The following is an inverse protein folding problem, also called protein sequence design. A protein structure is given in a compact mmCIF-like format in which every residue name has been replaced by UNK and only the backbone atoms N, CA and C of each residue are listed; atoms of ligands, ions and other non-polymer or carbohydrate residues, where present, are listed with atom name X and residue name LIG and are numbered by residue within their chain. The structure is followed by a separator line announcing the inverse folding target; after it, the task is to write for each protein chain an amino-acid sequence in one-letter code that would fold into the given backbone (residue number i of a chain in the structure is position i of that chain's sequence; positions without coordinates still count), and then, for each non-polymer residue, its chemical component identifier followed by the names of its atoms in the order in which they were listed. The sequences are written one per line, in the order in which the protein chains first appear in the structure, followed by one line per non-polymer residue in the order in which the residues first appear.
data_IF_155423283970
#
_entry.id   IF_155423283970
#
_cell.length_a   1.000
_cell.length_b   1.000
_cell.length_c   1.000
_cell.angle_alpha   90.00
_cell.angle_beta   90.00
_cell.angle_gamma   90.00
#
_symmetry.space_group_name_H-M   'P 1'
#
loop_
_entity.id
_entity.type
_entity.pdbx_description
1 polymer ?
#
# COMPACT_ATOMS: atom_id res chain seq x y z
N UNK A 1 -19.67 11.43 -10.93
CA UNK A 1 -18.70 11.82 -10.25
C UNK A 1 -17.86 11.48 -10.52
N UNK A 2 -16.37 11.27 -11.17
CA UNK A 2 -15.55 10.61 -11.97
C UNK A 2 -15.00 11.30 -10.78
N UNK A 3 -14.09 9.75 -10.27
CA UNK A 3 -13.02 9.89 -9.18
C UNK A 3 -11.88 10.95 -9.83
N UNK A 4 -11.05 11.82 -9.37
CA UNK A 4 -10.41 12.62 -9.73
C UNK A 4 -8.86 11.87 -9.92
N UNK A 5 -8.52 11.10 -11.38
CA UNK A 5 -7.35 10.42 -11.24
C UNK A 5 -6.59 11.49 -10.99
N UNK A 6 -6.12 11.83 -9.59
CA UNK A 6 -4.83 12.40 -9.41
C UNK A 6 -3.64 11.71 -10.76
N UNK A 7 -3.64 12.75 -11.50
CA UNK A 7 -1.94 12.41 -12.49
C UNK A 7 -1.20 11.48 -12.12
N UNK A 8 -0.84 10.24 -12.38
CA UNK A 8 -0.06 9.48 -11.33
C UNK A 8 0.74 9.52 -12.01
N UNK A 9 1.92 10.94 -11.40
CA UNK A 9 3.49 11.16 -11.08
C UNK A 9 3.89 9.70 -11.19
N UNK A 10 4.69 9.26 -12.27
CA UNK A 10 5.93 8.16 -12.21
C UNK A 10 7.28 8.77 -12.70
N UNK A 11 8.11 7.87 -12.06
CA UNK A 11 9.45 7.80 -12.39
C UNK A 11 10.10 9.53 -11.89
N UNK A 12 10.93 9.84 -12.25
CA UNK A 12 11.15 11.33 -11.72
C UNK A 12 10.48 12.52 -11.56
N UNK A 13 9.19 12.37 -12.14
CA UNK A 13 8.61 13.66 -11.86
C UNK A 13 7.76 13.27 -10.41
N UNK A 14 7.87 12.21 -9.84
CA UNK A 14 7.13 11.18 -8.71
C UNK A 14 8.16 11.44 -7.58
N UNK A 15 9.57 11.26 -8.10
CA UNK A 15 10.94 11.49 -7.38
C UNK A 15 11.09 12.97 -6.62
N UNK A 16 10.82 13.90 -7.64
CA UNK A 16 11.08 15.04 -7.37
C UNK A 16 9.63 15.99 -6.58
N UNK A 17 8.51 15.66 -6.72
CA UNK A 17 7.42 15.77 -6.28
C UNK A 17 7.28 15.25 -4.90
N UNK A 18 7.79 13.61 -4.47
CA UNK A 18 7.50 13.19 -3.14
C UNK A 18 8.67 13.91 -2.12
N UNK A 19 9.94 14.08 -2.58
CA UNK A 19 10.86 14.89 -2.00
C UNK A 19 10.38 16.40 -1.75
N UNK A 20 10.22 16.89 -2.40
CA UNK A 20 9.85 18.49 -2.35
C UNK A 20 8.50 18.34 -1.11
N UNK A 21 7.26 17.17 -1.18
CA UNK A 21 6.29 17.51 -0.23
C UNK A 21 6.97 16.61 0.66
N UNK A 22 7.46 16.07 1.01
CA UNK A 22 8.43 15.51 2.63
C UNK A 22 9.45 16.61 3.20
N UNK A 23 9.98 17.18 2.44
CA UNK A 23 11.09 18.81 2.83
C UNK A 23 10.25 19.51 3.71
N UNK A 24 8.47 19.98 2.90
CA UNK A 24 7.59 20.41 3.16
C UNK A 24 6.94 19.97 4.88
N UNK A 25 6.43 18.51 4.53
CA UNK A 25 5.88 17.90 5.65
C UNK A 25 6.30 17.15 5.65
N UNK A 26 7.08 16.37 6.69
CA UNK A 26 7.78 15.36 6.85
C UNK A 26 7.19 14.40 7.79
N UNK A 27 6.19 14.80 8.52
CA UNK A 27 5.15 14.31 9.80
C UNK A 27 4.10 13.64 8.98
N UNK A 28 3.56 14.94 7.47
CA UNK A 28 2.02 13.89 7.15
C UNK A 28 2.35 12.57 6.49
N UNK A 29 0.84 12.29 6.63
CA UNK A 29 0.62 11.00 6.09
C UNK A 29 0.95 10.47 4.32
N UNK A 30 0.15 12.02 4.01
CA UNK A 30 0.64 11.88 2.24
C UNK A 30 1.97 11.84 2.03
N UNK A 31 2.69 12.90 2.35
CA UNK A 31 4.30 12.79 1.83
C UNK A 31 5.31 11.68 2.12
N UNK A 32 4.97 11.16 3.25
CA UNK A 32 5.32 9.92 3.53
C UNK A 32 5.08 8.85 2.13
N UNK A 33 3.43 8.72 1.93
CA UNK A 33 3.20 7.85 1.29
C UNK A 33 3.90 8.49 -0.17
N UNK A 34 4.21 9.22 -0.52
CA UNK A 34 4.36 9.46 -1.94
C UNK A 34 6.12 9.18 -2.12
N UNK A 35 6.58 9.23 -0.91
CA UNK A 35 8.28 9.01 -0.69
C UNK A 35 8.01 7.56 -0.94
N UNK A 36 7.48 6.36 -0.13
CA UNK A 36 7.25 5.69 0.21
C UNK A 36 7.04 5.05 -1.60
N UNK A 37 5.92 5.28 -2.27
CA UNK A 37 5.68 5.28 -3.55
C UNK A 37 6.79 5.19 -4.48
N UNK A 38 7.56 6.28 -4.51
CA UNK A 38 8.82 6.98 -5.12
C UNK A 38 9.83 5.80 -4.78
N UNK A 39 9.97 5.42 -3.81
CA UNK A 39 11.05 4.30 -3.39
C UNK A 39 10.54 2.84 -4.08
N UNK A 40 9.21 2.93 -3.98
CA UNK A 40 8.83 0.96 -4.78
C UNK A 40 9.15 1.64 -6.02
N UNK A 41 9.19 2.50 -6.71
CA UNK A 41 9.44 2.62 -8.12
C UNK A 41 10.77 2.32 -8.49
N UNK A 42 11.84 2.99 -7.47
CA UNK A 42 12.96 2.36 -7.72
C UNK A 42 14.06 1.64 -7.68
N UNK A 43 12.93 0.17 -6.46
CA UNK A 43 13.86 -0.86 -6.41
C UNK A 43 13.70 -0.84 -4.85
N UNK A 44 13.95 0.01 -3.99
CA UNK A 44 14.11 0.46 -3.00
C UNK A 44 13.36 -0.13 -1.59
N UNK A 45 12.86 -1.29 -2.16
CA UNK A 45 12.11 -1.80 -1.23
C UNK A 45 11.99 -1.54 0.66
N UNK A 46 13.35 -1.84 0.90
CA UNK A 46 13.47 -1.56 2.78
C UNK A 46 13.19 -0.06 3.14
N UNK A 47 13.60 0.42 1.92
CA UNK A 47 13.07 1.79 2.51
C UNK A 47 11.89 2.71 2.55
N UNK A 48 11.04 1.87 1.30
CA UNK A 48 10.20 2.23 1.06
C UNK A 48 8.88 1.47 2.34
N UNK A 49 9.47 0.34 2.35
CA UNK A 49 9.02 0.11 3.97
C UNK A 49 8.80 0.84 5.18
N UNK A 50 9.66 1.63 5.49
CA UNK A 50 9.92 2.72 6.49
C UNK A 50 8.86 3.87 6.16
N UNK A 51 8.72 4.06 5.27
CA UNK A 51 7.41 5.04 4.81
C UNK A 51 6.43 4.87 5.06
N UNK A 52 6.24 3.79 4.42
CA UNK A 52 4.89 3.39 4.49
C UNK A 52 4.55 2.97 6.14
N UNK A 53 5.32 2.38 6.89
CA UNK A 53 4.70 2.08 8.36
C UNK A 53 5.19 3.75 9.09
N UNK A 54 5.70 4.98 8.74
CA UNK A 54 5.24 5.69 9.22
C UNK A 54 3.93 6.41 8.85
N UNK A 55 3.70 6.29 7.19
CA UNK A 55 2.16 6.61 6.60
C UNK A 55 1.16 5.95 7.44
N UNK A 56 0.68 4.75 7.90
CA UNK A 56 0.05 3.74 8.69
C UNK A 56 0.39 4.41 10.16
N UNK A 57 1.52 4.66 10.63
CA UNK A 57 1.28 5.28 11.95
C UNK A 57 0.80 6.62 12.17
N UNK A 58 1.18 7.30 11.53
CA UNK A 58 -0.12 8.69 11.48
C UNK A 58 -1.57 8.61 11.11
N UNK A 59 -1.62 7.28 9.74
CA UNK A 59 -3.37 7.06 9.52
C UNK A 59 -3.29 5.69 9.21
N UNK A 60 -3.61 5.29 10.18
CA UNK A 60 -3.53 3.23 10.14
C UNK A 60 -4.46 2.80 9.04
N UNK A 61 -5.65 3.60 8.58
CA UNK A 61 -6.67 3.38 8.14
C UNK A 61 -6.19 4.04 6.54
N UNK A 62 -5.25 4.45 6.24
CA UNK A 62 -5.12 4.96 4.75
C UNK A 62 -5.12 4.15 3.77
N UNK A 63 -5.62 3.86 2.82
CA UNK A 63 -6.16 2.94 2.08
C UNK A 63 -5.19 2.31 0.88
N UNK A 64 -4.38 3.37 0.41
CA UNK A 64 -3.24 3.59 -0.40
C UNK A 64 -2.19 2.87 0.36
N UNK A 65 -1.81 3.77 1.20
CA UNK A 65 -0.60 2.94 2.52
C UNK A 65 -0.74 1.50 2.83
N UNK A 66 -1.97 0.78 3.13
CA UNK A 66 -2.29 -0.34 3.26
C UNK A 66 -1.80 -1.41 1.90
N UNK A 67 -2.46 -0.72 0.89
CA UNK A 67 -2.58 -1.84 -0.07
C UNK A 67 -0.88 -1.62 -1.17
N UNK A 68 -0.53 -0.79 -0.60
CA UNK A 68 0.96 -0.71 -1.34
C UNK A 68 2.09 -1.33 -0.32
N UNK A 69 1.93 -1.06 1.02
CA UNK A 69 2.37 -2.02 2.29
C UNK A 69 2.59 -3.83 2.04
N UNK A 70 0.65 -4.01 1.79
CA UNK A 70 0.78 -5.08 1.48
C UNK A 70 1.76 -5.97 0.20
N UNK A 71 1.40 -5.65 -0.85
CA UNK A 71 2.55 -5.54 -2.13
C UNK A 71 3.57 -5.93 -1.34
N UNK A 72 4.35 -4.60 -1.34
CA UNK A 72 5.79 -4.52 -0.92
C UNK A 72 6.10 -5.95 -0.06
N UNK A 73 5.14 -6.36 0.97
CA UNK A 73 5.70 -7.52 1.69
C UNK A 73 5.70 -8.40 1.16
N UNK A 74 4.89 -8.88 0.08
CA UNK A 74 5.07 -9.73 -1.21
C UNK A 74 6.28 -9.35 -2.02
N UNK A 75 6.66 -8.77 -2.33
CA UNK A 75 7.95 -8.35 -3.18
C UNK A 75 8.73 -8.80 -2.42
N UNK A 76 9.02 -8.39 -1.03
CA UNK A 76 10.07 -8.87 -0.38
C UNK A 76 10.02 -10.17 0.16
N UNK A 77 8.84 -10.77 0.06
CA UNK A 77 8.73 -12.72 -0.14
C UNK A 77 8.45 -12.49 1.37
N UNK A 78 7.75 -11.58 2.01
CA UNK A 78 7.35 -11.62 3.45
C UNK A 78 6.31 -12.62 4.41
N UNK A 79 6.54 -12.99 5.69
CA UNK A 79 5.86 -14.03 6.53
C UNK A 79 4.09 -13.37 5.73
N UNK A 80 3.92 -14.15 5.22
CA UNK A 80 2.34 -14.93 4.84
C UNK A 80 1.13 -13.86 5.72
N UNK A 81 1.47 -14.38 7.05
CA UNK A 81 0.61 -14.02 8.14
C UNK A 81 0.57 -12.60 8.67
N UNK A 82 2.17 -11.96 7.91
CA UNK A 82 2.13 -10.44 8.01
C UNK A 82 1.35 -9.83 6.85
N UNK A 83 1.53 -9.92 5.83
CA UNK A 83 0.72 -9.96 4.38
C UNK A 83 -1.07 -9.92 5.14
N UNK A 84 -1.27 -10.77 5.22
CA UNK A 84 -3.13 -12.10 5.27
C UNK A 84 -3.77 -10.56 6.51
N UNK A 85 -2.86 -10.31 7.51
CA UNK A 85 -3.39 -9.21 8.24
C UNK A 85 -3.39 -7.40 7.93
N UNK A 86 -2.41 -7.06 7.10
CA UNK A 86 -2.81 -5.91 6.67
C UNK A 86 -3.85 -5.93 5.52
N UNK A 87 -4.26 -7.35 4.54
CA UNK A 87 -5.03 -7.47 3.70
C UNK A 87 -6.26 -7.60 4.38
N UNK A 88 -6.53 -7.90 5.26
CA UNK A 88 -7.73 -7.90 6.81
C UNK A 88 -8.18 -6.52 7.34
N UNK A 89 -6.36 -5.92 7.46
CA UNK A 89 -6.77 -4.40 8.15
C UNK A 89 -7.49 -3.15 7.02
N UNK A 90 -7.25 -3.78 5.27
CA UNK A 90 -7.47 -2.98 4.34
C UNK A 90 -9.24 -3.34 3.87
N UNK A 91 -9.56 -4.36 4.05
CA UNK A 91 -10.89 -4.93 3.98
C UNK A 91 -11.42 -4.62 5.17
N UNK A 92 -11.32 -4.20 6.37
CA UNK A 92 -12.23 -3.81 7.51
C UNK A 92 -12.43 -2.45 7.04
N UNK A 93 -11.70 -1.58 6.60
CA UNK A 93 -11.84 0.03 6.36
C UNK A 93 -13.03 -0.23 5.63
N UNK A 94 -13.24 -0.58 4.20
CA UNK A 94 -14.17 -0.77 3.33
C UNK A 94 -14.45 -2.10 2.82
N UNK A 95 -15.60 -2.52 2.96
CA UNK A 95 -16.57 -3.90 2.71
C UNK A 95 -16.49 -3.97 1.56
N UNK A 96 -17.11 -3.41 0.43
CA UNK A 96 -17.54 -2.84 -1.09
C UNK A 96 -16.18 -3.42 -1.60
N UNK A 97 -14.91 -3.04 -1.61
CA UNK A 97 -13.71 -3.90 -2.36
C UNK A 97 -13.01 -5.08 -2.08
N UNK A 98 -13.39 -5.32 -0.76
CA UNK A 98 -12.78 -6.77 -0.01
C UNK A 98 -12.39 -7.89 -1.00
N UNK A 99 -13.38 -8.34 -2.29
CA UNK A 99 -13.41 -9.77 -2.96
C UNK A 99 -12.26 -9.27 -3.98
N UNK A 100 -11.95 -8.40 -4.34
CA UNK A 100 -11.45 -8.13 -5.48
C UNK A 100 -9.86 -7.99 -5.26
N UNK A 101 -9.35 -7.45 -4.01
CA UNK A 101 -8.39 -7.01 -2.87
C UNK A 101 -8.09 -8.70 -2.65
N UNK A 102 -8.70 -9.05 -1.97
CA UNK A 102 -8.49 -10.75 -1.68
C UNK A 102 -7.86 -11.12 -2.80
N UNK A 103 -8.88 -11.39 -3.58
CA UNK A 103 -8.57 -12.54 -5.28
C UNK A 103 -6.84 -11.50 -5.54
N UNK A 104 -6.60 -10.83 -5.52
CA UNK A 104 -5.67 -10.50 -6.35
C UNK A 104 -4.16 -10.53 -5.46
N UNK A 105 -3.82 -10.35 -3.71
CA UNK A 105 -3.17 -11.14 -3.03
C UNK A 105 -3.03 -12.93 -2.94
N UNK A 106 -4.04 -13.12 -3.08
CA UNK A 106 -4.09 -14.66 -3.06
C UNK A 106 -3.51 -14.98 -5.05
N UNK A 107 -3.96 -14.42 -5.82
CA UNK A 107 -3.26 -14.78 -7.64
C UNK A 107 -1.55 -14.21 -7.28
N UNK A 108 -1.19 -12.93 -6.61
CA UNK A 108 -0.35 -12.60 -6.50
C UNK A 108 0.74 -13.00 -5.65
N UNK A 109 0.13 -13.85 -4.34
CA UNK A 109 1.45 -14.68 -4.19
C UNK A 109 1.12 -16.42 -4.46
N UNK A 110 0.54 -16.75 -5.75
CA UNK A 110 0.42 -18.01 -6.41
C UNK A 110 -0.54 -18.66 -5.05
N UNK A 111 -0.92 -18.56 -4.51
CA UNK A 111 -1.80 -19.22 -3.50
C UNK A 111 -0.49 -19.80 -2.40
N UNK A 112 0.17 -19.00 -1.98
CA UNK A 112 1.05 -19.17 -0.81
C UNK A 112 0.09 -18.27 0.65
N UNK A 113 -0.85 -17.41 -0.19
CA UNK A 113 -1.95 -16.89 1.10
C UNK A 113 -2.89 -17.31 0.08
N UNK A 114 -3.84 -17.44 1.27
CA UNK A 114 -5.48 -17.59 1.40
C UNK A 114 -6.15 -17.24 2.20
N UNK A 115 -7.10 -16.54 1.83
CA UNK A 115 -8.41 -15.78 2.41
C UNK A 115 -9.31 -16.56 2.60
N UNK A 116 -9.70 -16.75 4.09
CA UNK A 116 -11.04 -17.81 3.65
C UNK A 116 -11.97 -16.88 2.92
N UNK A 117 -12.34 -17.00 2.08
CA UNK A 117 -13.41 -16.53 1.08
C UNK A 117 -14.81 -16.96 1.65
N UNK A 118 -15.64 -16.37 2.37
CA UNK A 118 -16.75 -16.64 2.99
C UNK A 118 -17.71 -16.54 1.21
N UNK A 119 -18.19 -18.01 1.19
CA UNK A 119 -18.74 -18.20 0.34
C UNK A 119 -20.02 -17.36 1.16
N UNK A 120 -21.18 -17.02 -0.16
CA UNK A 120 -21.99 -15.92 0.10
C UNK A 120 -22.73 -16.49 0.70
N UNK A 121 -23.48 -15.09 1.21
CA UNK A 121 -24.65 -15.20 2.07
C UNK A 121 -25.83 -14.11 1.24
#
# INVERSE_FOLDING_TARGET
MHPRAQPQLQGEALRQAAQVLFELYPERAQSNLMMGTSLIEQGRLEEARQFLEQTLAVERRNQGALFLYARLLLDLDEDPKKIKGIVDELRSSFPKSREKVEVYFEQASKGRIRFAGEAGY
#
